data_IF_570142930854
#
_entry.id   IF_570142930854
#
_cell.length_a   1.000
_cell.length_b   1.000
_cell.length_c   1.000
_cell.angle_alpha   90.00
_cell.angle_beta   90.00
_cell.angle_gamma   90.00
#
_symmetry.space_group_name_H-M   'P 1'
#
loop_
_entity.id
_entity.type
_entity.pdbx_description
1 polymer ?
#
# COMPACT_ATOMS: atom_id res chain seq x y z
N UNK A 1 11.78 16.45 39.53
CA UNK A 1 12.29 16.83 38.25
C UNK A 1 13.28 15.44 37.58
N UNK A 2 13.94 15.07 38.42
CA UNK A 2 14.97 13.81 38.07
C UNK A 2 13.84 12.59 37.32
N UNK A 3 13.18 12.06 38.13
CA UNK A 3 12.07 10.66 37.68
C UNK A 3 11.83 11.29 35.88
N UNK A 4 10.75 12.44 36.15
CA UNK A 4 11.06 12.82 34.47
C UNK A 4 11.54 12.35 33.46
N UNK A 5 13.07 12.74 33.81
CA UNK A 5 13.95 12.68 32.75
C UNK A 5 14.26 11.22 32.55
N UNK A 6 14.14 10.53 33.86
CA UNK A 6 14.54 9.07 33.80
C UNK A 6 13.74 7.95 32.98
N UNK A 7 12.02 8.60 33.59
CA UNK A 7 11.14 8.15 32.66
C UNK A 7 11.57 8.15 30.61
N UNK A 8 12.09 9.38 30.60
CA UNK A 8 12.40 9.12 29.09
C UNK A 8 13.29 8.36 29.20
N UNK A 9 14.44 8.22 29.69
CA UNK A 9 15.62 6.76 29.17
C UNK A 9 15.22 6.03 29.55
N UNK A 10 13.81 5.29 29.57
CA UNK A 10 13.21 3.70 29.44
C UNK A 10 12.90 3.76 27.79
N UNK A 11 13.50 2.20 27.38
CA UNK A 11 12.66 1.63 26.08
C UNK A 11 11.21 2.54 25.54
N UNK A 12 10.53 2.39 26.72
CA UNK A 12 9.06 2.93 26.23
C UNK A 12 9.07 4.41 25.94
N UNK A 13 9.79 5.37 26.79
CA UNK A 13 9.65 6.71 26.89
C UNK A 13 10.52 7.47 25.23
N UNK A 14 11.64 6.11 24.83
CA UNK A 14 12.52 6.70 23.79
C UNK A 14 11.09 6.42 23.01
N UNK A 15 10.46 5.44 22.70
CA UNK A 15 9.99 5.01 21.66
C UNK A 15 8.53 5.76 21.64
N UNK A 16 7.77 6.69 22.39
CA UNK A 16 7.24 7.36 22.42
C UNK A 16 7.81 9.01 22.22
N UNK A 17 8.36 9.04 22.10
CA UNK A 17 9.02 10.42 21.09
C UNK A 17 9.46 10.20 19.76
N UNK A 18 9.92 8.94 19.35
CA UNK A 18 10.49 8.26 17.86
C UNK A 18 9.06 8.77 17.47
N UNK A 19 7.99 8.05 17.72
CA UNK A 19 6.86 8.36 17.53
C UNK A 19 6.13 9.91 17.27
N UNK A 20 6.14 10.95 18.28
CA UNK A 20 5.89 11.92 18.21
C UNK A 20 6.52 12.87 16.97
N UNK A 21 7.87 12.49 17.09
CA UNK A 21 8.79 12.75 15.79
C UNK A 21 8.56 12.64 14.81
N UNK A 22 8.37 10.95 14.36
CA UNK A 22 7.63 10.76 13.06
C UNK A 22 6.45 11.50 12.75
N UNK A 23 5.54 11.58 13.28
CA UNK A 23 3.84 12.08 13.22
C UNK A 23 4.69 13.46 13.15
N UNK A 24 5.42 14.48 13.69
CA UNK A 24 5.40 15.23 12.99
C UNK A 24 6.26 15.64 11.95
N UNK A 25 7.00 15.01 11.93
CA UNK A 25 7.87 15.00 10.28
C UNK A 25 6.80 14.74 9.19
N UNK A 26 5.68 13.93 9.59
CA UNK A 26 4.88 13.20 8.12
C UNK A 26 3.77 14.69 8.09
N UNK A 27 3.70 14.90 9.05
CA UNK A 27 2.33 16.20 9.02
C UNK A 27 3.47 17.39 8.33
N UNK A 28 4.59 18.07 8.66
CA UNK A 28 4.89 18.68 8.21
C UNK A 28 5.37 18.46 6.82
N UNK A 29 6.15 17.45 6.07
CA UNK A 29 5.85 16.82 4.72
C UNK A 29 4.68 16.84 4.11
N UNK A 30 3.24 16.32 4.53
CA UNK A 30 2.01 16.97 3.77
C UNK A 30 1.58 18.11 3.82
N UNK A 31 2.16 18.83 4.80
CA UNK A 31 1.72 20.35 5.05
C UNK A 31 2.56 21.15 3.81
N UNK A 32 3.82 21.04 3.67
CA UNK A 32 4.83 21.28 2.39
C UNK A 32 3.89 20.89 1.15
N UNK A 33 3.70 19.55 0.81
CA UNK A 33 2.98 18.86 -0.19
C UNK A 33 1.95 19.76 -0.88
N UNK A 34 1.37 20.12 0.43
CA UNK A 34 0.23 20.24 -0.11
C UNK A 34 0.42 22.27 -0.67
N UNK A 35 1.25 22.82 -0.19
CA UNK A 35 1.57 24.24 -0.69
C UNK A 35 2.49 24.05 -2.20
N UNK A 36 2.43 22.89 -2.37
CA UNK A 36 3.41 22.79 -3.57
C UNK A 36 2.60 22.42 -4.84
N UNK A 37 1.30 22.00 -4.60
CA UNK A 37 0.27 21.67 -5.50
C UNK A 37 -0.80 22.41 -6.17
N UNK A 38 -0.90 23.70 -5.67
CA UNK A 38 -1.25 24.73 -6.29
C UNK A 38 -0.55 25.60 -7.58
N UNK A 39 0.74 24.93 -7.34
CA UNK A 39 1.79 25.68 -8.22
C UNK A 39 1.55 24.81 -9.94
N UNK A 40 1.36 23.30 -9.62
CA UNK A 40 1.25 22.63 -10.80
C UNK A 40 -0.67 22.30 -11.24
N UNK A 41 -1.15 22.95 -10.38
CA UNK A 41 -2.87 22.22 -10.82
C UNK A 41 -3.46 23.59 -10.59
N UNK A 42 -3.81 24.10 -11.63
CA UNK A 42 -4.80 24.97 -12.36
C UNK A 42 -6.14 25.08 -11.85
N UNK A 43 -6.96 23.97 -12.00
CA UNK A 43 -8.43 23.67 -12.22
C UNK A 43 -8.76 23.25 -10.35
N UNK A 44 -9.64 23.86 -10.28
CA UNK A 44 -10.09 23.93 -8.33
C UNK A 44 -10.53 22.39 -7.83
N UNK A 45 -11.42 21.46 -8.98
CA UNK A 45 -11.36 20.20 -8.90
C UNK A 45 -10.65 19.28 -8.21
N UNK A 46 -9.40 19.64 -9.02
CA UNK A 46 -9.12 18.45 -8.89
C UNK A 46 -7.53 19.04 -8.41
N UNK A 47 -7.25 20.34 -7.35
CA UNK A 47 -6.99 20.47 -6.50
C UNK A 47 -7.53 20.34 -5.15
N UNK A 48 -8.66 19.90 -5.06
CA UNK A 48 -9.13 19.34 -3.85
C UNK A 48 -9.02 17.58 -3.53
N UNK A 49 -9.29 17.01 -4.91
CA UNK A 49 -8.65 15.89 -5.30
C UNK A 49 -7.19 15.22 -4.45
N UNK A 50 -6.36 16.02 -5.17
CA UNK A 50 -5.68 16.03 -4.78
C UNK A 50 -4.54 16.26 -3.29
N UNK A 51 -5.13 17.42 -2.95
CA UNK A 51 -5.39 17.89 -1.07
C UNK A 51 -5.94 16.20 0.00
N UNK A 52 -6.93 16.14 -0.64
CA UNK A 52 -7.58 14.52 -0.13
C UNK A 52 -7.03 13.54 0.15
N UNK A 53 -6.22 13.03 -1.55
CA UNK A 53 -5.24 12.07 -1.64
C UNK A 53 -3.77 12.31 -0.65
N UNK A 54 -3.37 13.45 -0.91
CA UNK A 54 -2.42 13.90 0.17
C UNK A 54 -2.53 13.37 1.87
N UNK A 55 -3.64 13.97 2.09
CA UNK A 55 -4.42 13.65 2.68
C UNK A 55 -4.22 12.16 3.76
N UNK A 56 -4.92 11.30 3.01
CA UNK A 56 -4.85 10.23 2.73
C UNK A 56 -3.97 9.51 3.07
N UNK A 57 -3.01 9.56 2.21
CA UNK A 57 -1.26 9.64 1.99
C UNK A 57 -0.60 9.44 3.17
N UNK A 58 -0.55 10.72 3.96
CA UNK A 58 -0.09 11.40 5.21
C UNK A 58 -0.79 10.31 6.67
N UNK A 59 -1.77 9.95 6.60
CA UNK A 59 -2.64 8.86 7.36
C UNK A 59 -1.84 7.67 7.12
N UNK A 60 -1.91 7.06 6.44
CA UNK A 60 -1.16 5.60 5.80
C UNK A 60 0.11 5.99 6.12
N UNK A 61 1.30 7.31 5.93
CA UNK A 61 2.13 7.24 6.83
C UNK A 61 2.58 7.50 8.35
N UNK A 62 1.39 7.50 8.76
CA UNK A 62 1.81 8.32 10.01
C UNK A 62 1.36 6.52 10.91
N UNK A 63 0.16 6.00 10.19
CA UNK A 63 0.03 4.36 10.67
C UNK A 63 1.43 3.39 10.27
N UNK A 64 1.77 3.31 9.19
CA UNK A 64 3.34 2.86 9.07
C UNK A 64 4.42 3.55 9.58
N UNK A 65 4.45 4.19 10.02
CA UNK A 65 5.66 5.53 11.04
C UNK A 65 5.54 4.35 12.66
N UNK A 66 4.30 4.42 13.24
CA UNK A 66 3.77 3.86 14.68
C UNK A 66 3.93 2.30 14.20
N UNK A 67 3.30 1.28 13.26
CA UNK A 67 4.27 0.50 12.76
C UNK A 67 5.29 0.03 12.87
N UNK A 68 6.38 0.74 12.58
CA UNK A 68 8.12 0.69 12.43
C UNK A 68 8.20 0.29 13.60
N UNK A 69 8.25 1.52 14.61
CA UNK A 69 8.24 1.84 15.97
C UNK A 69 8.34 0.48 16.56
N UNK A 70 7.09 0.41 16.64
CA UNK A 70 6.33 -0.79 17.56
C UNK A 70 6.37 -2.18 16.65
N UNK A 71 7.51 -2.30 15.67
CA UNK A 71 7.83 -3.80 15.25
C UNK A 71 8.23 -4.80 15.57
N UNK A 72 9.49 -4.59 16.75
CA UNK A 72 9.65 -5.64 17.48
C UNK A 72 8.51 -6.31 18.74
N UNK A 73 7.62 -5.49 18.82
CA UNK A 73 6.03 -6.12 19.60
C UNK A 73 5.30 -7.00 18.33
N UNK A 74 5.58 -6.60 17.11
CA UNK A 74 4.61 -7.34 16.30
C UNK A 74 5.02 -8.14 15.19
N UNK A 75 6.21 -9.09 16.00
CA UNK A 75 6.80 -9.42 15.22
C UNK A 75 6.07 -11.05 15.01
N UNK A 76 5.22 -11.64 16.21
CA UNK A 76 4.45 -12.42 16.29
C UNK A 76 3.21 -12.45 15.02
N UNK A 77 2.65 -11.69 15.40
CA UNK A 77 1.31 -10.66 14.23
C UNK A 77 1.64 -10.41 12.79
N UNK A 78 2.96 -10.56 12.55
CA UNK A 78 3.78 -9.98 10.91
C UNK A 78 3.69 -11.47 10.54
N UNK A 79 4.28 -12.45 11.50
CA UNK A 79 4.73 -13.50 11.47
C UNK A 79 3.40 -14.52 11.24
N UNK A 80 2.20 -14.35 11.84
CA UNK A 80 0.89 -15.04 11.60
C UNK A 80 0.29 -14.64 10.15
N UNK A 81 -0.01 -13.17 9.50
CA UNK A 81 -0.36 -12.44 8.08
C UNK A 81 0.63 -13.46 7.34
N UNK A 82 1.81 -13.24 7.89
CA UNK A 82 3.15 -14.10 6.42
C UNK A 82 2.41 -15.47 6.19
N UNK A 83 2.22 -16.14 7.36
CA UNK A 83 1.74 -17.67 6.78
C UNK A 83 0.12 -17.82 6.53
N UNK A 84 -0.58 -17.00 7.02
CA UNK A 84 -1.55 -16.60 6.68
C UNK A 84 -2.04 -16.21 5.25
N UNK A 85 -1.28 -15.14 4.77
CA UNK A 85 -0.96 -15.06 3.51
C UNK A 85 -0.78 -15.77 2.44
N UNK A 86 0.17 -16.53 3.01
CA UNK A 86 1.06 -17.71 1.94
C UNK A 86 0.15 -18.56 2.02
N UNK A 87 -0.93 -18.81 2.77
CA UNK A 87 -1.60 -20.22 2.70
C UNK A 87 -2.93 -19.92 2.12
N UNK A 88 -3.39 -18.58 1.86
CA UNK A 88 -4.54 -17.82 1.05
C UNK A 88 -3.71 -17.61 -0.45
N UNK A 89 -2.74 -17.53 -0.38
CA UNK A 89 -2.06 -17.01 -1.82
C UNK A 89 -1.95 -18.59 -2.41
N UNK A 90 -1.40 -19.50 -1.57
CA UNK A 90 -1.42 -21.38 -2.42
C UNK A 90 -2.87 -21.39 -2.48
N UNK A 91 -4.06 -21.32 -2.01
CA UNK A 91 -5.16 -21.51 -2.24
C UNK A 91 -5.93 -20.98 -3.37
N UNK A 92 -5.62 -19.40 -3.43
CA UNK A 92 -5.83 -19.22 -4.34
C UNK A 92 -5.43 -19.27 -6.13
N UNK A 93 -4.05 -19.92 -6.23
CA UNK A 93 -2.88 -19.81 -6.89
C UNK A 93 -3.93 -19.90 -8.32
N UNK A 94 -4.97 -20.60 -8.72
CA UNK A 94 -5.15 -20.80 -9.78
C UNK A 94 -6.32 -19.63 -10.48
N UNK A 95 -6.94 -18.70 -9.42
CA UNK A 95 -7.33 -17.88 -10.03
C UNK A 95 -6.45 -16.37 -10.24
N UNK A 96 -5.31 -16.48 -9.69
CA UNK A 96 -4.09 -15.68 -9.64
C UNK A 96 -3.48 -15.43 -10.66
N UNK A 97 -3.63 -16.91 -11.11
CA UNK A 97 -3.14 -17.23 -12.41
C UNK A 97 -3.92 -17.17 -13.75
N UNK A 98 -5.27 -17.01 -13.54
CA UNK A 98 -6.34 -16.84 -14.47
C UNK A 98 -6.36 -15.63 -15.18
N UNK A 99 -6.03 -14.89 -13.70
CA UNK A 99 -6.33 -13.08 -13.87
C UNK A 99 -4.91 -12.93 -14.42
N UNK A 100 -4.14 -13.65 -14.51
CA UNK A 100 -2.73 -12.90 -15.02
C UNK A 100 -2.78 -13.37 -16.36
N UNK A 101 -3.08 -14.60 -16.65
CA UNK A 101 -3.90 -14.71 -18.08
C UNK A 101 -4.66 -14.11 -18.95
N UNK A 102 -5.64 -13.75 -18.04
CA UNK A 102 -6.56 -12.39 -18.91
C UNK A 102 -6.18 -11.10 -19.44
N UNK A 103 -5.30 -10.85 -18.31
CA UNK A 103 -4.03 -9.81 -18.16
C UNK A 103 -2.86 -10.06 -19.21
N UNK A 104 -2.38 -10.88 -19.76
CA UNK A 104 -1.46 -11.23 -20.73
C UNK A 104 -2.15 -10.94 -22.26
N UNK A 105 -3.80 -11.85 -22.15
CA UNK A 105 -4.14 -12.03 -23.39
C UNK A 105 -4.21 -10.42 -23.61
N UNK A 106 -5.51 -9.75 -22.92
CA UNK A 106 -5.44 -8.62 -23.18
C UNK A 106 -4.50 -7.43 -23.86
N UNK A 107 -3.29 -7.53 -22.93
CA UNK A 107 -2.22 -6.32 -23.28
C UNK A 107 -1.32 -6.64 -24.35
N UNK A 108 -1.33 -8.17 -24.84
CA UNK A 108 -0.35 -8.45 -26.07
C UNK A 108 -1.43 -8.61 -27.31
N UNK A 109 -2.41 -9.00 -27.55
CA UNK A 109 -3.20 -9.37 -28.24
C UNK A 109 -3.31 -10.40 -29.05
N UNK A 110 -2.66 -11.39 -28.19
CA UNK A 110 -2.45 -12.61 -28.72
C UNK A 110 -3.32 -13.66 -29.55
N UNK A 111 -4.72 -13.23 -29.15
CA UNK A 111 -6.22 -13.46 -29.88
C UNK A 111 -7.25 -12.24 -30.17
N UNK A 112 -7.52 -12.06 -31.11
CA UNK A 112 -8.06 -11.56 -31.74
C UNK A 112 -10.06 -11.97 -31.28
N UNK A 113 -10.70 -11.31 -31.26
CA UNK A 113 -12.35 -11.90 -31.47
C UNK A 113 -12.53 -12.09 -33.54
N UNK A 114 -13.15 -13.42 -33.33
CA UNK A 114 -12.75 -13.77 -34.74
C UNK A 114 -11.95 -15.05 -34.80
N UNK A 115 -10.97 -14.95 -34.35
CA UNK A 115 -10.07 -15.86 -34.42
C UNK A 115 -10.41 -17.95 -33.87
N UNK A 116 -9.70 -18.58 -34.90
CA UNK A 116 -10.04 -20.05 -34.99
C UNK A 116 -8.47 -20.62 -33.89
N UNK A 117 -8.57 -20.65 -32.79
CA UNK A 117 -7.61 -21.11 -31.78
C UNK A 117 -7.86 -22.46 -31.57
N UNK A 118 -6.80 -23.55 -31.07
CA UNK A 118 -6.41 -24.89 -30.63
C UNK A 118 -5.91 -24.69 -29.16
N UNK A 119 -6.70 -24.72 -28.26
CA UNK A 119 -6.25 -24.40 -26.57
C UNK A 119 -6.74 -25.60 -25.98
N UNK A 120 -5.43 -26.34 -24.94
CA UNK A 120 -6.24 -27.70 -24.21
C UNK A 120 -6.23 -28.68 -25.29
N UNK A 121 -5.87 -28.97 -26.50
CA UNK A 121 -6.71 -29.86 -27.55
C UNK A 121 -7.75 -29.79 -27.88
N UNK A 122 -8.99 -28.23 -27.56
CA UNK A 122 -10.17 -28.39 -27.81
C UNK A 122 -10.19 -27.23 -29.18
N UNK A 123 -10.84 -27.06 -30.18
CA UNK A 123 -10.74 -26.06 -31.26
C UNK A 123 -12.65 -25.42 -31.05
N UNK A 124 -11.80 -24.16 -31.48
CA UNK A 124 -13.30 -23.11 -31.05
C UNK A 124 -12.42 -22.09 -31.65
N UNK A 125 -13.91 -20.94 -32.39
CA UNK A 125 -13.47 -19.37 -32.49
C UNK A 125 -13.73 -18.53 -31.11
N UNK A 126 -13.25 -17.56 -30.78
CA UNK A 126 -12.93 -16.23 -30.10
C UNK A 126 -13.76 -15.63 -30.41
N UNK A 127 -15.03 -15.44 -29.07
CA UNK A 127 -16.39 -14.53 -29.63
C UNK A 127 -16.39 -13.11 -28.79
N UNK A 128 -15.38 -13.14 -27.89
CA UNK A 128 -15.23 -11.89 -26.44
C UNK A 128 -14.13 -12.14 -25.97
#
# INVERSE_FOLDING_TARGET
>A
MNEIIEFFQTPTGVKLITVFVSVLIVFILTGIIKRVIPKYVSQTGSRYRARKFINFMGYALVILAIIIVYSNQLTGFTVFLGVAGAGIAFALQEVIASVAGFIAINFTSFFKVGDRVLLGGIKGDVID
#
